data_IF_852352317484
#
_entry.id   IF_852352317484
#
_cell.length_a   1.000
_cell.length_b   1.000
_cell.length_c   1.000
_cell.angle_alpha   90.00
_cell.angle_beta   90.00
_cell.angle_gamma   90.00
#
_symmetry.space_group_name_H-M   'P 1'
#
loop_
_entity.id
_entity.type
_entity.pdbx_description
1 polymer ?
#
# COMPACT_ATOMS: atom_id res chain seq x y z
N UNK A 1 7.72 -19.72 -20.60
CA UNK A 1 7.07 -18.83 -20.69
C UNK A 1 7.74 -17.64 -20.64
N UNK A 2 6.91 -16.75 -21.02
CA UNK A 2 6.86 -14.97 -21.29
C UNK A 2 7.20 -14.52 -19.93
N UNK A 3 7.80 -13.45 -19.84
CA UNK A 3 8.42 -12.69 -18.28
C UNK A 3 9.00 -11.30 -18.67
N UNK A 4 8.16 -10.67 -17.98
CA UNK A 4 8.52 -8.84 -17.74
C UNK A 4 9.77 -9.07 -16.84
N UNK A 5 11.10 -8.25 -17.78
CA UNK A 5 11.57 -7.45 -16.94
C UNK A 5 11.53 -5.94 -16.78
N UNK A 6 11.63 -5.31 -15.21
CA UNK A 6 12.34 -3.88 -15.30
C UNK A 6 12.99 -3.70 -14.76
N UNK A 7 13.93 -2.49 -14.56
CA UNK A 7 14.72 -2.27 -13.47
C UNK A 7 14.19 -2.12 -12.08
N UNK A 8 14.58 -2.43 -11.05
CA UNK A 8 14.22 -2.74 -9.86
C UNK A 8 13.56 -3.50 -9.34
N UNK A 9 12.99 -4.43 -10.00
CA UNK A 9 12.23 -5.96 -9.89
C UNK A 9 12.63 -6.35 -9.01
N UNK A 10 13.87 -6.81 -8.25
CA UNK A 10 13.98 -7.03 -7.08
C UNK A 10 14.12 -6.57 -6.34
N UNK A 11 14.28 -5.19 -6.08
CA UNK A 11 13.30 -4.74 -4.68
C UNK A 11 12.22 -4.50 -4.52
N UNK A 12 11.50 -4.48 -5.71
CA UNK A 12 9.99 -4.25 -5.20
C UNK A 12 9.21 -5.75 -4.49
N UNK A 13 9.96 -6.94 -5.52
CA UNK A 13 9.28 -8.45 -5.41
C UNK A 13 9.05 -8.53 -4.12
N UNK A 14 9.74 -8.31 -3.24
CA UNK A 14 9.82 -8.49 -1.53
C UNK A 14 9.63 -7.31 -0.68
N UNK A 15 9.17 -6.41 -1.34
CA UNK A 15 9.10 -5.48 -0.39
C UNK A 15 7.65 -5.41 0.70
N UNK A 16 6.71 -6.02 -0.09
CA UNK A 16 5.93 -6.64 1.30
C UNK A 16 6.28 -7.16 2.40
N UNK A 17 7.24 -8.04 2.45
CA UNK A 17 7.49 -8.83 3.29
C UNK A 17 8.87 -8.28 4.53
N UNK A 18 9.18 -6.84 3.79
CA UNK A 18 9.73 -6.03 4.82
C UNK A 18 8.88 -5.32 5.60
N UNK A 19 7.34 -5.26 5.35
CA UNK A 19 6.25 -4.47 5.66
C UNK A 19 5.80 -4.92 6.79
N UNK A 20 6.07 -4.24 8.26
CA UNK A 20 5.52 -5.18 9.15
C UNK A 20 4.05 -5.22 9.51
N UNK A 21 3.31 -5.60 10.12
CA UNK A 21 1.71 -5.59 10.35
C UNK A 21 1.98 -4.39 11.39
N UNK A 22 0.49 -3.78 11.07
CA UNK A 22 0.14 -2.62 11.74
C UNK A 22 -1.68 -3.20 12.68
N UNK A 23 -1.70 -2.59 13.57
CA UNK A 23 -3.46 -2.59 13.70
C UNK A 23 -3.87 -1.29 13.34
N UNK A 24 -4.79 -1.41 13.31
CA UNK A 24 -6.10 -0.78 13.18
C UNK A 24 -6.23 0.63 14.32
N UNK A 25 -6.06 1.30 14.29
CA UNK A 25 -6.64 2.10 15.56
C UNK A 25 -7.87 3.27 15.35
N UNK A 26 -8.21 2.80 16.30
CA UNK A 26 -10.06 3.32 16.22
C UNK A 26 -10.24 5.04 16.55
N UNK A 27 -9.90 6.16 15.37
CA UNK A 27 -10.45 7.25 15.63
C UNK A 27 -11.95 7.31 16.19
N UNK A 28 -12.36 7.88 17.50
CA UNK A 28 -13.22 8.50 18.25
C UNK A 28 -14.09 9.38 17.73
N UNK A 29 -13.12 9.99 17.29
CA UNK A 29 -14.13 11.34 16.74
C UNK A 29 -14.56 11.67 15.50
N UNK A 30 -13.40 10.56 14.94
CA UNK A 30 -14.12 10.65 13.31
C UNK A 30 -14.87 9.31 13.46
N UNK A 31 -15.18 8.40 14.07
CA UNK A 31 -16.09 7.26 14.08
C UNK A 31 -17.61 7.83 14.54
N UNK A 32 -18.64 6.69 14.10
CA UNK A 32 -19.77 7.01 14.54
C UNK A 32 -19.96 6.85 15.67
N UNK A 33 -20.68 7.49 16.50
CA UNK A 33 -20.72 7.20 18.01
C UNK A 33 -21.84 5.74 18.01
N UNK A 34 -21.79 4.82 18.81
CA UNK A 34 -22.49 3.49 19.01
C UNK A 34 -22.25 2.23 18.09
N UNK A 35 -21.77 2.55 17.28
CA UNK A 35 -21.11 1.96 15.93
C UNK A 35 -19.67 0.75 16.60
N UNK A 36 -19.58 0.08 17.24
CA UNK A 36 -18.68 -0.59 17.90
C UNK A 36 -18.58 -1.71 16.84
N UNK A 37 -19.50 -2.40 16.04
CA UNK A 37 -19.57 -3.32 14.87
C UNK A 37 -20.02 -2.34 13.45
N UNK A 38 -19.26 -1.67 13.02
CA UNK A 38 -19.37 -1.30 11.86
C UNK A 38 -19.32 -2.04 10.86
N UNK A 39 -20.20 -2.31 10.06
CA UNK A 39 -20.15 -3.01 8.93
C UNK A 39 -19.09 -2.36 7.67
N UNK A 40 -18.78 -1.30 7.70
CA UNK A 40 -18.41 -0.07 6.77
C UNK A 40 -16.99 0.62 7.40
N UNK A 41 -15.84 0.73 6.94
CA UNK A 41 -14.51 0.79 7.29
C UNK A 41 -14.06 1.59 6.36
N UNK A 42 -13.53 2.92 6.91
CA UNK A 42 -13.06 4.14 5.88
C UNK A 42 -11.38 4.13 7.05
N UNK A 43 -10.35 3.78 6.40
CA UNK A 43 -9.18 3.76 6.83
C UNK A 43 -8.23 4.72 6.15
N UNK A 44 -7.49 5.70 7.18
CA UNK A 44 -6.52 6.76 6.83
C UNK A 44 -5.43 6.08 6.92
N UNK A 45 -4.20 6.42 5.52
CA UNK A 45 -3.06 5.53 5.91
C UNK A 45 -2.44 4.95 4.40
N UNK A 46 -1.40 4.83 4.77
CA UNK A 46 -0.55 4.18 3.41
C UNK A 46 -0.99 3.13 2.86
N UNK A 47 -1.84 2.65 1.40
CA UNK A 47 -2.57 2.00 1.06
C UNK A 47 -1.86 0.47 1.27
N UNK A 48 -0.33 0.09 1.61
CA UNK A 48 0.25 -1.50 1.75
C UNK A 48 0.05 -1.71 2.95
N UNK A 49 0.50 -0.50 4.14
CA UNK A 49 0.49 -1.21 5.36
C UNK A 49 -1.23 -1.16 5.64
N UNK A 50 -2.33 -0.22 5.32
CA UNK A 50 -3.82 -0.53 5.33
C UNK A 50 -3.89 -2.06 4.96
N UNK A 51 -3.62 -2.81 3.89
CA UNK A 51 -3.85 -3.60 3.37
C UNK A 51 -2.97 -4.85 4.18
N UNK A 52 -2.12 -4.46 4.97
CA UNK A 52 -1.58 -5.65 5.78
C UNK A 52 -2.34 -5.76 7.27
N UNK A 53 -2.60 -4.87 7.73
CA UNK A 53 -3.92 -4.76 8.84
C UNK A 53 -4.91 -5.43 8.65
N UNK A 54 -5.31 -5.40 7.38
CA UNK A 54 -6.66 -5.95 6.90
C UNK A 54 -6.45 -7.76 6.87
N UNK A 55 -5.22 -7.96 6.86
CA UNK A 55 -5.16 -9.70 6.27
C UNK A 55 -5.85 -10.35 7.26
N UNK A 56 -5.30 -10.43 8.43
CA UNK A 56 -6.09 -11.43 9.31
C UNK A 56 -7.81 -11.07 9.64
N UNK A 57 -8.49 -10.62 9.02
CA UNK A 57 -9.73 -10.68 8.99
C UNK A 57 -10.48 -10.75 7.83
N UNK A 58 -9.78 -10.15 6.94
CA UNK A 58 -10.27 -9.56 5.47
C UNK A 58 -9.72 -10.45 4.06
N UNK A 59 -8.74 -11.53 4.15
CA UNK A 59 -8.25 -12.43 3.08
C UNK A 59 -9.07 -13.57 2.81
N UNK A 60 -9.03 -13.79 1.32
CA UNK A 60 -10.20 -14.68 0.86
C UNK A 60 -11.34 -14.41 0.59
N UNK A 61 -12.05 -13.27 1.40
CA UNK A 61 -13.41 -12.72 1.83
C UNK A 61 -13.81 -11.34 0.88
N UNK A 62 -12.65 -10.92 0.28
CA UNK A 62 -13.17 -9.29 0.06
C UNK A 62 -13.70 -10.20 -1.79
N UNK A 63 -14.80 -9.71 -2.59
CA UNK A 63 -15.82 -9.64 -2.97
C UNK A 63 -15.16 -9.57 -4.74
N UNK A 64 -14.85 -7.84 -4.45
CA UNK A 64 -14.66 -6.93 -5.74
C UNK A 64 -13.73 -5.66 -4.83
N UNK A 65 -12.64 -5.46 -5.88
CA UNK A 65 -11.67 -4.48 -5.70
C UNK A 65 -12.00 -3.72 -6.77
N UNK A 66 -12.11 -2.31 -6.15
CA UNK A 66 -11.95 -1.19 -7.17
C UNK A 66 -10.74 0.07 -6.78
N UNK A 67 -10.01 -0.26 -7.55
CA UNK A 67 -8.71 1.42 -7.84
C UNK A 67 -8.65 1.82 -8.89
N UNK A 68 -8.27 3.03 -8.97
CA UNK A 68 -7.95 4.25 -9.60
C UNK A 68 -6.75 4.70 -9.39
N UNK A 69 -5.77 3.86 -9.73
CA UNK A 69 -4.38 4.42 -9.14
C UNK A 69 -3.69 5.43 -10.15
N UNK A 70 -2.81 6.04 -10.06
CA UNK A 70 -2.14 6.94 -11.15
C UNK A 70 -1.35 6.47 -12.26
N UNK A 71 -2.47 7.06 -13.53
CA UNK A 71 -1.90 6.54 -14.67
C UNK A 71 -0.54 6.32 -15.27
N UNK A 72 0.60 7.03 -14.78
CA UNK A 72 1.91 7.66 -15.14
C UNK A 72 1.88 7.75 -16.76
N UNK A 73 1.12 8.67 -16.81
CA UNK A 73 1.04 10.00 -18.36
C UNK A 73 1.84 10.80 -18.43
N UNK A 74 2.78 11.25 -17.51
CA UNK A 74 3.95 11.99 -17.61
C UNK A 74 3.48 13.53 -18.17
N UNK A 75 2.37 13.81 -17.42
CA UNK A 75 1.40 15.39 -16.99
C UNK A 75 1.37 15.77 -16.06
N UNK A 76 1.45 14.52 -15.08
CA UNK A 76 1.20 14.41 -13.29
C UNK A 76 2.44 13.95 -12.88
N UNK A 77 2.58 14.74 -11.56
CA UNK A 77 3.41 15.12 -11.17
C UNK A 77 4.13 13.29 -10.04
N UNK A 78 4.29 12.24 -10.71
CA UNK A 78 4.31 10.84 -10.14
C UNK A 78 6.24 11.22 -9.66
N UNK A 79 6.49 11.96 -8.97
CA UNK A 79 8.15 11.79 -8.35
C UNK A 79 7.94 10.18 -7.44
N UNK A 80 8.19 9.00 -7.38
CA UNK A 80 8.43 7.45 -6.94
C UNK A 80 8.47 8.10 -5.50
N UNK A 81 7.12 8.47 -4.74
CA UNK A 81 6.87 8.15 -3.51
C UNK A 81 7.76 7.18 -2.47
N UNK A 82 7.81 5.43 -3.32
CA UNK A 82 9.01 5.07 -2.39
C UNK A 82 10.51 5.12 -2.79
N UNK A 83 10.64 5.97 -2.35
CA UNK A 83 12.43 6.63 -2.59
C UNK A 83 13.54 5.94 -1.66
N UNK A 84 12.76 5.60 -0.74
CA UNK A 84 13.59 5.13 0.38
C UNK A 84 14.58 4.00 0.40
N UNK A 85 14.31 3.41 -0.94
CA UNK A 85 15.33 2.26 -1.24
C UNK A 85 16.19 2.43 -2.50
N UNK A 86 16.24 3.54 -2.57
CA UNK A 86 17.59 4.44 -3.73
C UNK A 86 18.19 4.31 -2.48
N UNK A 87 19.34 3.19 -3.21
CA UNK A 87 20.59 2.66 -2.79
C UNK A 87 21.26 4.01 -3.93
N UNK A 88 22.12 4.81 -2.99
CA UNK A 88 23.03 5.70 -3.59
C UNK A 88 24.19 4.98 -4.37
N UNK A 89 23.94 4.33 -5.73
CA UNK A 89 25.16 4.43 -6.94
C UNK A 89 26.06 5.36 -6.84
N UNK A 90 27.16 4.65 -7.00
CA UNK A 90 28.77 5.54 -6.64
C UNK A 90 28.44 6.60 -7.75
N UNK A 91 28.23 7.80 -7.64
CA UNK A 91 28.62 9.61 -8.14
C UNK A 91 29.75 9.01 -8.96
N UNK A 92 30.22 8.68 -10.51
CA UNK A 92 30.98 8.89 -10.94
C UNK A 92 31.35 10.01 -11.18
N UNK A 93 32.88 10.29 -10.67
CA UNK A 93 33.29 11.71 -11.00
C UNK A 93 33.18 12.31 -12.72
#
# INVERSE_FOLDING_TARGET
MATLQFKGKAAVWNHHLSVPYHALEKDVKKSLKGADDAENLIIEGDNLLALKALLPQYQGRVKCIYIDPPYNTGNEGLAGRDSRQRGRGPRST
#
